data_IF_359921901772
#
_entry.id   IF_359921901772
#
_cell.length_a   1.000
_cell.length_b   1.000
_cell.length_c   1.000
_cell.angle_alpha   90.00
_cell.angle_beta   90.00
_cell.angle_gamma   90.00
#
_symmetry.space_group_name_H-M   'P 1'
#
loop_
_entity.id
_entity.type
_entity.pdbx_description
1 polymer ?
#
# COMPACT_ATOMS: atom_id res chain seq x y z
N UNK A 1 12.24 -11.16 10.30
CA UNK A 1 10.58 -11.64 10.13
C UNK A 1 9.78 -9.91 9.58
N UNK A 2 10.16 -10.16 8.60
CA UNK A 2 9.64 -8.48 7.71
C UNK A 2 8.00 -8.43 7.53
N UNK A 3 7.19 -8.53 8.44
CA UNK A 3 5.59 -8.40 8.49
C UNK A 3 5.09 -7.23 8.90
N UNK A 4 5.77 -6.11 7.84
CA UNK A 4 4.95 -5.20 7.60
C UNK A 4 4.82 -4.61 6.17
N UNK A 5 4.40 -5.67 5.35
CA UNK A 5 3.50 -5.15 4.32
C UNK A 5 1.91 -5.65 4.44
N UNK A 6 1.73 -4.54 3.91
CA UNK A 6 0.12 -4.48 3.81
C UNK A 6 -0.66 -5.13 2.48
N UNK A 7 0.04 -5.62 2.12
CA UNK A 7 -0.35 -6.50 0.90
C UNK A 7 -1.23 -7.51 1.22
N UNK A 8 -2.48 -7.59 0.49
CA UNK A 8 -3.61 -9.14 0.39
C UNK A 8 -3.21 -10.06 -0.70
N UNK A 9 -2.03 -10.03 -1.17
CA UNK A 9 -1.82 -10.51 -2.37
C UNK A 9 -3.21 -10.24 -3.61
N UNK A 10 -3.55 -9.34 -3.53
CA UNK A 10 -4.51 -8.90 -4.73
C UNK A 10 -4.14 -8.06 -5.38
N UNK A 11 -3.24 -8.42 -6.94
CA UNK A 11 -2.72 -7.48 -7.44
C UNK A 11 -4.17 -7.02 -8.84
N UNK A 12 -4.72 -6.05 -8.01
CA UNK A 12 -5.68 -5.89 -9.14
C UNK A 12 -5.37 -4.27 -8.47
N UNK A 13 -5.73 -3.14 -10.12
CA UNK A 13 -5.61 -1.80 -9.84
C UNK A 13 -6.47 -1.79 -10.39
N UNK A 14 -7.16 -0.47 -9.38
CA UNK A 14 -9.15 0.24 -10.05
C UNK A 14 -8.85 0.81 -11.27
N UNK A 15 -10.21 0.64 -11.40
CA UNK A 15 -10.26 1.88 -12.66
C UNK A 15 -9.90 3.43 -12.43
N UNK A 16 -8.45 3.64 -13.37
CA UNK A 16 -8.14 5.10 -12.95
C UNK A 16 -6.50 5.01 -12.71
N UNK A 17 -6.04 3.52 -12.31
CA UNK A 17 -4.83 3.19 -12.12
C UNK A 17 -3.61 3.52 -11.42
N UNK A 18 -4.65 4.60 -10.24
CA UNK A 18 -3.59 4.83 -9.74
C UNK A 18 -3.79 4.24 -7.84
N UNK A 19 -4.48 2.73 -7.65
CA UNK A 19 -4.26 2.63 -6.91
C UNK A 19 -4.58 0.74 -6.95
N UNK A 20 -4.04 -0.26 -5.97
CA UNK A 20 -4.12 -1.46 -5.70
C UNK A 20 -5.70 -1.55 -4.59
N UNK A 21 -6.34 -2.37 -5.25
CA UNK A 21 -7.72 -2.21 -5.07
C UNK A 21 -7.45 -3.16 -3.49
N UNK A 22 -6.22 -4.39 -3.45
CA UNK A 22 -5.89 -5.28 -2.27
C UNK A 22 -5.60 -4.50 -1.13
N UNK A 23 -4.59 -3.86 -1.35
CA UNK A 23 -3.59 -3.07 -0.19
C UNK A 23 -3.96 -1.54 -0.31
N UNK A 24 -4.41 -0.83 -1.18
CA UNK A 24 -4.91 0.34 -1.11
C UNK A 24 -3.21 1.19 -1.52
N UNK A 25 -1.93 0.97 -1.77
CA UNK A 25 -1.14 1.17 -1.96
C UNK A 25 -1.09 1.77 -3.78
N UNK A 26 -0.25 3.03 -3.97
CA UNK A 26 -0.13 3.40 -5.24
C UNK A 26 1.05 2.69 -5.97
N UNK A 27 0.71 2.49 -7.28
CA UNK A 27 2.03 1.63 -7.76
C UNK A 27 3.12 1.98 -7.62
N UNK A 28 3.92 3.62 -7.74
CA UNK A 28 5.06 3.93 -6.83
C UNK A 28 5.37 3.41 -5.52
N UNK A 29 4.44 3.13 -4.40
CA UNK A 29 4.56 2.78 -3.38
C UNK A 29 5.24 1.54 -3.08
N UNK A 30 4.19 0.59 -4.21
CA UNK A 30 4.80 -0.80 -4.42
C UNK A 30 6.22 -0.72 -4.83
N UNK A 31 6.24 -0.60 -6.07
CA UNK A 31 7.41 -0.52 -6.62
C UNK A 31 9.23 -0.22 -5.59
N UNK A 32 8.79 0.93 -5.42
CA UNK A 32 9.83 1.42 -4.16
C UNK A 32 9.47 0.32 -2.34
N UNK A 33 8.76 0.18 -2.63
CA UNK A 33 8.21 -1.13 -1.29
C UNK A 33 9.35 -1.21 -0.22
N UNK A 34 10.61 -1.85 -1.21
CA UNK A 34 11.69 -2.38 -0.58
C UNK A 34 12.62 -1.46 -0.45
N UNK A 35 12.62 -0.31 -0.88
CA UNK A 35 13.45 1.21 -0.96
C UNK A 35 13.29 1.54 0.23
N UNK A 36 12.25 1.95 0.81
CA UNK A 36 11.31 2.66 1.95
C UNK A 36 11.95 1.92 3.35
N UNK A 37 12.44 2.85 3.85
CA UNK A 37 12.40 3.05 5.45
C UNK A 37 11.79 2.36 6.46
N UNK A 38 12.00 1.60 7.37
CA UNK A 38 10.89 1.21 8.43
C UNK A 38 9.66 2.56 8.62
N UNK A 39 10.20 3.72 9.26
CA UNK A 39 9.96 4.79 9.40
C UNK A 39 8.64 5.48 8.14
N UNK A 40 8.99 5.33 6.89
CA UNK A 40 8.22 5.57 5.76
C UNK A 40 7.30 4.79 5.46
N UNK A 41 7.83 3.14 5.69
CA UNK A 41 6.87 2.15 5.61
C UNK A 41 5.90 2.69 6.22
N UNK A 42 5.84 2.49 7.90
CA UNK A 42 5.09 3.16 9.05
C UNK A 42 3.87 4.24 8.72
N UNK A 43 4.51 4.95 8.44
CA UNK A 43 3.65 6.35 7.61
C UNK A 43 2.89 5.87 6.68
N UNK A 44 3.25 5.18 5.47
CA UNK A 44 2.34 4.84 4.57
C UNK A 44 1.33 3.99 4.95
N UNK A 45 1.32 2.76 5.95
CA UNK A 45 0.20 1.93 6.53
C UNK A 45 -0.63 3.23 6.94
N UNK A 46 0.09 3.92 8.11
CA UNK A 46 -1.25 4.46 8.43
C UNK A 46 -1.51 5.53 7.86
N UNK A 47 -1.29 6.35 6.40
CA UNK A 47 -2.41 6.58 5.54
C UNK A 47 -2.99 5.61 4.99
N UNK A 48 -3.10 4.32 4.72
CA UNK A 48 -3.62 3.41 4.41
C UNK A 48 -4.74 3.17 5.03
N UNK A 49 -4.58 3.14 6.12
CA UNK A 49 -5.88 3.47 6.91
C UNK A 49 -6.60 4.37 7.15
N UNK A 50 -6.07 5.33 6.74
CA UNK A 50 -6.96 6.56 6.23
C UNK A 50 -7.48 6.83 5.06
N UNK A 51 -6.36 5.85 3.94
CA UNK A 51 -7.22 5.44 2.49
C UNK A 51 -8.51 4.67 2.68
N UNK A 52 -8.63 3.45 3.70
CA UNK A 52 -9.67 2.96 4.08
C UNK A 52 -11.01 3.53 2.97
N UNK A 53 -11.15 3.35 2.35
CA UNK A 53 -12.58 3.18 1.87
C UNK A 53 -13.66 2.73 2.54
N UNK A 54 -13.59 2.99 4.20
CA UNK A 54 -14.68 2.89 4.70
C UNK A 54 -16.07 2.39 3.69
N UNK A 55 -16.32 1.11 4.07
CA UNK A 55 -17.68 0.61 3.03
C UNK A 55 -18.52 1.63 2.29
#
# INVERSE_FOLDING_TARGET
>A
MNSLSPCKKICKIGFGGKYCLGCNRTIYEISNWGKFSDKKKHSIIKELKKRNFDK
#
